data_IF_311745200840
#
_entry.id   IF_311745200840
#
_cell.length_a   1.000
_cell.length_b   1.000
_cell.length_c   1.000
_cell.angle_alpha   90.00
_cell.angle_beta   90.00
_cell.angle_gamma   90.00
#
_symmetry.space_group_name_H-M   'P 1'
#
loop_
_entity.id
_entity.type
_entity.pdbx_description
1 polymer ?
#
# COMPACT_ATOMS: atom_id res chain seq x y z
N UNK A 1 -30.64 2.46 -3.93
CA UNK A 1 -29.61 1.94 -3.77
C UNK A 1 -28.68 0.48 -4.56
N UNK A 2 -28.06 1.12 -4.72
CA UNK A 2 -27.23 -0.34 -6.04
C UNK A 2 -26.91 -1.59 -5.53
N UNK A 3 -27.58 -2.60 -5.63
CA UNK A 3 -27.21 -4.00 -5.67
C UNK A 3 -25.86 -4.46 -5.31
N UNK A 4 -25.00 -3.60 -5.76
CA UNK A 4 -23.54 -4.12 -5.89
C UNK A 4 -22.99 -3.07 -4.70
N UNK A 5 -23.37 -1.98 -4.27
CA UNK A 5 -22.95 -1.28 -2.84
C UNK A 5 -23.53 -1.92 -2.10
N UNK A 6 -24.45 -2.25 -1.74
CA UNK A 6 -25.24 -3.44 -0.47
C UNK A 6 -24.24 -4.23 -0.32
N UNK A 7 -23.55 -5.04 -1.91
CA UNK A 7 -22.54 -5.96 -1.36
C UNK A 7 -21.33 -5.74 -0.84
N UNK A 8 -21.27 -4.63 -1.30
CA UNK A 8 -19.68 -4.34 -0.71
C UNK A 8 -19.85 -3.99 0.62
N UNK A 9 -20.64 -3.19 0.94
CA UNK A 9 -21.14 -2.92 2.45
C UNK A 9 -21.19 -3.97 3.34
N UNK A 10 -21.85 -4.82 2.47
CA UNK A 10 -22.34 -6.35 3.27
C UNK A 10 -21.09 -7.31 3.31
N UNK A 11 -19.49 -7.47 2.46
CA UNK A 11 -18.48 -7.60 2.63
C UNK A 11 -17.69 -6.59 3.51
N UNK A 12 -17.51 -5.44 3.89
CA UNK A 12 -16.99 -4.67 4.64
C UNK A 12 -17.09 -5.19 5.90
N UNK A 13 -18.66 -4.99 6.38
CA UNK A 13 -19.33 -5.89 7.61
C UNK A 13 -19.04 -6.85 8.21
N UNK A 14 -19.18 -8.02 6.91
CA UNK A 14 -18.86 -9.23 7.45
C UNK A 14 -17.27 -9.12 8.05
N UNK A 15 -16.47 -8.58 7.25
CA UNK A 15 -14.78 -8.59 7.74
C UNK A 15 -14.67 -8.14 8.62
N UNK A 16 -15.66 -6.70 9.60
CA UNK A 16 -15.07 -5.87 10.82
C UNK A 16 -15.73 -6.54 11.82
N UNK A 17 -16.73 -7.52 11.31
CA UNK A 17 -17.34 -8.87 12.40
C UNK A 17 -16.75 -10.33 12.50
N UNK A 18 -15.64 -10.34 12.07
CA UNK A 18 -14.59 -11.76 11.99
C UNK A 18 -13.85 -11.84 13.21
N UNK A 19 -13.84 -10.98 14.18
CA UNK A 19 -12.53 -10.76 15.24
C UNK A 19 -13.60 -10.75 16.66
N UNK A 20 -14.97 -10.59 16.24
CA UNK A 20 -16.16 -10.41 17.84
C UNK A 20 -16.17 -12.42 17.23
N UNK A 21 -16.30 -12.57 16.15
CA UNK A 21 -16.62 -14.46 16.06
C UNK A 21 -15.32 -15.13 16.47
N UNK A 22 -14.66 -14.31 17.01
CA UNK A 22 -13.24 -15.73 17.22
C UNK A 22 -11.69 -15.75 16.28
N UNK A 23 -12.26 -14.79 15.23
CA UNK A 23 -10.69 -14.98 14.55
C UNK A 23 -9.70 -13.93 15.13
N UNK A 24 -8.77 -14.38 14.87
CA UNK A 24 -7.10 -13.65 15.57
C UNK A 24 -6.90 -12.39 14.77
N UNK A 25 -7.44 -11.33 15.40
CA UNK A 25 -7.56 -9.99 15.15
C UNK A 25 -6.41 -9.06 14.27
N UNK A 26 -5.02 -9.72 14.44
CA UNK A 26 -3.83 -9.78 13.92
C UNK A 26 -3.80 -10.30 12.39
N UNK A 27 -4.55 -11.36 12.34
CA UNK A 27 -4.64 -11.96 11.35
C UNK A 27 -5.40 -11.21 10.21
N UNK A 28 -6.60 -11.10 10.47
CA UNK A 28 -7.97 -9.88 10.07
C UNK A 28 -7.14 -8.47 9.31
N UNK A 29 -6.09 -8.14 10.15
CA UNK A 29 -5.65 -6.77 10.02
C UNK A 29 -4.95 -6.93 9.03
N UNK A 30 -4.04 -8.12 9.04
CA UNK A 30 -3.00 -8.80 7.60
C UNK A 30 -3.12 -8.59 6.50
N UNK A 31 -4.73 -9.61 6.28
CA UNK A 31 -5.73 -9.52 5.62
C UNK A 31 -6.04 -8.13 4.85
N UNK A 32 -6.33 -7.20 5.57
CA UNK A 32 -7.15 -6.18 5.30
C UNK A 32 -5.80 -5.39 4.21
N UNK A 33 -4.88 -5.13 5.16
CA UNK A 33 -3.41 -4.58 4.80
C UNK A 33 -3.04 -5.05 3.17
N UNK A 34 -2.98 -6.04 3.04
CA UNK A 34 -3.03 -6.75 1.69
C UNK A 34 -3.59 -6.72 0.36
N UNK A 35 -5.13 -6.60 1.14
CA UNK A 35 -6.51 -6.21 0.41
C UNK A 35 -6.18 -4.79 -0.28
N UNK A 36 -5.56 -3.98 0.83
CA UNK A 36 -5.26 -2.66 0.55
C UNK A 36 -4.39 -2.75 -0.54
N UNK A 37 -3.35 -3.34 -0.23
CA UNK A 37 -2.55 -3.24 -1.30
C UNK A 37 -2.16 -3.97 -2.96
N UNK A 38 -3.33 -5.04 -2.85
CA UNK A 38 -3.77 -5.55 -4.22
C UNK A 38 -5.04 -4.53 -4.82
N UNK A 39 -5.68 -3.57 -3.95
CA UNK A 39 -6.22 -2.30 -4.21
C UNK A 39 -5.38 -1.35 -5.41
N UNK A 40 -4.23 -0.63 -4.46
CA UNK A 40 -2.99 -0.08 -4.63
C UNK A 40 -2.65 -0.66 -6.22
N UNK A 41 -2.23 -2.14 -6.28
CA UNK A 41 -1.58 -2.47 -7.29
C UNK A 41 -2.58 -2.55 -8.11
N UNK A 42 -4.05 -2.71 -8.51
CA UNK A 42 -4.67 -2.64 -9.67
C UNK A 42 -5.24 -1.18 -10.11
N UNK A 43 -5.22 0.04 -8.75
CA UNK A 43 -4.94 1.04 -9.26
C UNK A 43 -4.18 1.60 -10.51
N UNK A 44 -3.42 0.95 -10.21
CA UNK A 44 -1.69 1.00 -11.45
C UNK A 44 -2.05 0.37 -12.55
N UNK A 45 -2.63 -1.12 -12.54
CA UNK A 45 -2.40 -1.80 -13.76
C UNK A 45 -3.67 -1.70 -14.29
N UNK A 46 -5.01 -1.51 -13.43
CA UNK A 46 -6.41 -1.53 -14.08
C UNK A 46 -6.23 -0.51 -14.57
N UNK A 47 -6.06 1.07 -14.40
CA UNK A 47 -6.69 2.06 -15.36
C UNK A 47 -5.17 2.17 -16.08
N UNK A 48 -3.59 2.11 -16.18
CA UNK A 48 -2.84 2.69 -16.63
C UNK A 48 -1.98 1.44 -17.58
N UNK A 49 -2.64 0.12 -17.46
CA UNK A 49 -1.68 -1.22 -18.15
C UNK A 49 -0.20 -1.18 -17.61
N UNK A 50 -0.10 -0.44 -16.78
CA UNK A 50 1.61 -0.68 -16.03
C UNK A 50 1.95 -1.50 -15.12
N UNK A 51 2.40 -2.78 -15.05
CA UNK A 51 2.87 -3.37 -14.00
C UNK A 51 4.27 -2.89 -12.88
N UNK A 52 3.99 -2.61 -12.09
CA UNK A 52 4.99 -2.01 -11.41
C UNK A 52 5.57 -3.07 -10.12
N UNK A 53 6.43 -3.41 -10.40
CA UNK A 53 6.75 -4.53 -9.25
C UNK A 53 7.95 -3.49 -7.73
N UNK A 54 7.87 -2.24 -8.20
CA UNK A 54 8.28 -1.27 -6.88
C UNK A 54 7.74 -1.28 -6.06
N UNK A 55 5.63 -1.95 -5.80
CA UNK A 55 5.13 -1.38 -4.54
C UNK A 55 5.62 -1.59 -3.17
N UNK A 56 6.50 -3.23 -2.95
CA UNK A 56 7.07 -3.19 -2.12
C UNK A 56 8.13 -2.25 -1.46
N UNK A 57 8.71 -1.86 -2.40
CA UNK A 57 10.01 -0.35 -1.53
C UNK A 57 8.67 1.00 -1.04
N UNK A 58 7.59 0.81 -1.65
CA UNK A 58 6.64 2.25 -0.98
C UNK A 58 5.89 1.61 0.37
N UNK A 59 5.52 0.16 0.04
CA UNK A 59 5.19 -0.27 1.46
C UNK A 59 6.20 -0.35 2.62
N UNK A 60 7.56 -0.80 2.31
CA UNK A 60 8.34 -1.01 3.57
C UNK A 60 9.14 0.71 3.76
N UNK A 61 8.84 1.54 2.88
CA UNK A 61 9.41 3.30 3.57
C UNK A 61 8.47 3.52 4.21
N UNK A 62 7.22 3.35 3.89
CA UNK A 62 5.85 3.98 5.09
C UNK A 62 6.05 3.09 5.97
N UNK A 63 6.17 1.84 6.23
CA UNK A 63 6.05 1.20 7.45
C UNK A 63 7.26 1.46 8.18
N UNK A 64 8.79 1.37 7.83
CA UNK A 64 9.58 2.02 8.55
C UNK A 64 9.25 3.49 8.87
N UNK A 65 9.40 4.55 8.18
CA UNK A 65 9.12 6.11 8.61
C UNK A 65 7.89 6.24 9.79
N UNK A 66 7.03 5.61 9.40
CA UNK A 66 5.51 4.99 10.63
C UNK A 66 6.16 4.86 11.70
N UNK A 67 6.86 3.50 12.03
CA UNK A 67 7.43 2.72 13.18
C UNK A 67 7.86 4.20 13.55
N UNK A 68 9.14 4.63 12.96
CA UNK A 68 10.12 5.15 13.60
C UNK A 68 9.48 6.55 14.41
N UNK A 69 8.23 7.27 13.73
CA UNK A 69 7.55 8.56 14.00
C UNK A 69 6.98 8.56 15.18
N UNK A 70 6.29 6.70 15.46
CA UNK A 70 5.54 6.19 16.27
C UNK A 70 6.79 6.00 17.67
N UNK A 71 7.86 5.03 17.26
CA UNK A 71 8.58 4.81 18.41
C UNK A 71 9.43 5.78 19.18
N UNK A 72 10.03 6.53 18.09
CA UNK A 72 11.73 7.30 18.35
C UNK A 72 11.34 9.22 18.61
N UNK A 73 10.34 9.36 18.07
CA UNK A 73 9.23 10.56 17.77
C UNK A 73 8.52 10.91 18.85
N UNK A 74 7.89 9.92 19.45
CA UNK A 74 6.35 10.03 20.41
C UNK A 74 5.00 10.73 19.17
N UNK A 75 5.32 10.30 18.13
CA UNK A 75 4.05 11.25 17.51
C UNK A 75 2.81 10.62 17.93
N UNK A 76 1.78 10.96 17.64
CA UNK A 76 0.27 10.29 17.91
C UNK A 76 -0.05 9.75 16.30
N UNK A 77 -0.65 8.42 16.42
CA UNK A 77 -1.11 7.68 15.49
C UNK A 77 -1.27 8.38 14.18
N UNK A 78 -2.34 9.50 14.23
CA UNK A 78 -2.51 9.75 13.05
C UNK A 78 -1.41 10.69 12.13
N UNK A 79 -0.44 11.25 12.97
CA UNK A 79 0.61 12.12 12.68
C UNK A 79 1.70 11.29 12.10
N UNK A 80 1.99 9.85 12.68
CA UNK A 80 2.59 9.27 12.50
C UNK A 80 2.49 8.19 11.29
N UNK A 81 1.29 8.02 11.02
CA UNK A 81 0.71 7.81 9.40
C UNK A 81 1.04 8.55 9.00
N UNK A 82 0.61 9.96 8.77
CA UNK A 82 0.79 10.81 7.95
C UNK A 82 2.31 11.36 7.16
N UNK A 83 2.95 11.04 8.23
CA UNK A 83 4.73 11.11 7.78
C UNK A 83 5.38 9.51 7.04
N UNK A 84 4.40 8.54 7.68
CA UNK A 84 4.61 7.56 6.44
C UNK A 84 4.44 7.54 5.42
N UNK A 85 3.15 7.86 5.08
CA UNK A 85 2.42 8.06 3.25
C UNK A 85 3.17 9.23 2.69
N UNK A 86 3.79 10.70 3.62
CA UNK A 86 4.50 11.24 3.03
C UNK A 86 5.72 11.00 2.40
N UNK A 87 6.72 10.21 3.18
CA UNK A 87 7.63 9.35 2.64
C UNK A 87 7.52 8.51 1.49
N UNK A 88 6.33 7.54 1.62
CA UNK A 88 6.13 6.74 0.52
C UNK A 88 5.86 7.69 -0.88
N UNK A 89 5.02 8.77 -0.72
CA UNK A 89 4.37 9.42 -1.87
C UNK A 89 5.83 10.43 -2.06
N UNK A 90 6.96 11.02 -1.15
CA UNK A 90 7.99 11.16 -1.38
C UNK A 90 8.82 9.99 -2.57
N UNK A 91 9.50 9.16 -2.17
CA UNK A 91 9.82 7.91 -2.69
C UNK A 91 9.30 7.55 -4.34
N UNK A 92 7.55 7.80 -4.10
CA UNK A 92 6.77 7.21 -4.99
C UNK A 92 7.01 8.20 -6.32
N UNK A 93 7.26 9.60 -5.85
CA UNK A 93 7.34 10.69 -6.92
C UNK A 93 8.48 10.55 -7.35
N UNK A 94 9.95 10.43 -6.82
CA UNK A 94 10.97 9.78 -7.58
C UNK A 94 11.14 8.92 -8.48
N UNK A 95 10.39 7.83 -7.77
CA UNK A 95 10.44 6.59 -8.38
C UNK A 95 9.82 7.31 -10.05
N UNK A 96 8.57 7.60 -10.17
CA UNK A 96 7.49 8.05 -11.00
C UNK A 96 8.20 8.49 -12.13
N UNK A 97 9.04 9.91 -11.40
CA UNK A 97 9.99 10.75 -12.59
C UNK A 97 10.95 10.21 -13.51
N UNK A 98 11.66 8.89 -13.11
CA UNK A 98 12.28 7.84 -13.74
C UNK A 98 11.50 6.81 -14.55
N UNK A 99 10.63 6.70 -13.95
CA UNK A 99 10.21 5.16 -14.46
C UNK A 99 8.67 5.36 -15.64
N UNK A 100 8.47 6.33 -15.42
CA UNK A 100 6.99 7.08 -16.39
C UNK A 100 7.24 7.21 -18.00
N UNK A 101 8.97 6.94 -17.68
CA UNK A 101 9.49 7.56 -19.70
C UNK A 101 9.49 6.20 -20.49
N UNK A 102 9.26 4.98 -19.90
CA UNK A 102 9.21 3.75 -20.42
C UNK A 102 7.87 2.72 -20.10
N UNK A 103 7.42 2.57 -21.07
CA UNK A 103 6.08 1.52 -21.04
C UNK A 103 6.41 0.08 -20.80
N UNK A 104 5.31 -0.97 -20.50
CA UNK A 104 5.39 -2.39 -20.49
C UNK A 104 7.17 -3.21 -20.13
N UNK A 105 7.17 -3.87 -20.52
CA UNK A 105 8.34 -4.96 -19.57
C UNK A 105 9.31 -3.37 -19.15
N UNK A 106 9.73 -2.86 -19.94
CA UNK A 106 10.64 -1.95 -19.91
C UNK A 106 10.52 -1.09 -17.90
N UNK A 107 8.76 -0.80 -17.83
CA UNK A 107 8.48 -0.24 -16.73
C UNK A 107 8.85 -0.97 -15.54
N UNK A 108 8.16 -1.90 -15.55
CA UNK A 108 8.35 -2.91 -14.39
C UNK A 108 10.35 -3.66 -14.39
N UNK A 109 10.58 -3.21 -14.93
CA UNK A 109 12.22 -3.81 -15.32
C UNK A 109 13.07 -2.55 -14.34
N UNK A 110 12.48 -1.55 -14.42
CA UNK A 110 13.40 -0.05 -14.42
C UNK A 110 12.64 -0.20 -12.50
N UNK A 111 11.29 -0.46 -12.59
CA UNK A 111 10.36 -0.26 -10.80
C UNK A 111 10.91 -1.11 -10.02
N UNK A 112 11.80 -2.30 -10.28
CA UNK A 112 12.26 -3.70 -9.76
C UNK A 112 13.26 -3.06 -9.41
N UNK A 113 14.35 -2.63 -10.47
CA UNK A 113 15.67 -2.59 -9.93
C UNK A 113 15.69 -0.96 -8.98
N UNK A 114 15.02 -0.47 -8.91
CA UNK A 114 14.68 0.68 -8.62
C UNK A 114 14.27 0.46 -6.71
N UNK A 115 13.50 -0.96 -6.52
CA UNK A 115 13.18 -1.50 -5.18
C UNK A 115 13.84 -1.86 -4.49
N UNK A 116 14.87 -2.73 -5.36
CA UNK A 116 16.20 -3.76 -4.85
C UNK A 116 17.09 -2.33 -4.43
N UNK A 117 17.64 -1.20 -4.70
CA UNK A 117 18.29 -0.04 -4.39
C UNK A 117 17.82 0.58 -2.87
N UNK A 118 16.67 0.25 -2.24
CA UNK A 118 16.03 0.66 -1.31
C UNK A 118 16.23 -0.94 -0.85
N UNK A 119 16.65 -1.75 -0.85
CA UNK A 119 16.01 -3.28 0.05
C UNK A 119 17.65 -3.50 0.35
N UNK A 120 18.53 -3.36 -0.36
CA UNK A 120 20.00 -3.38 -0.21
C UNK A 120 21.11 -1.75 0.32
#
# INVERSE_FOLDING_TARGET
MDKKLIGYAALFIGIALLPALGAYPIFVMKVLCYALFACAFNLLVGFTGLLSFGHAAFLGTAAYTAGHALKVWALPAPLGLLVGAGAAAAVGLVFGLLAIRRSGIYFSMITLALAQMLYF
#
